data_IF_615214838766
#
_entry.id   IF_615214838766
#
_cell.length_a   1.000
_cell.length_b   1.000
_cell.length_c   1.000
_cell.angle_alpha   90.00
_cell.angle_beta   90.00
_cell.angle_gamma   90.00
#
_symmetry.space_group_name_H-M   'P 1'
#
loop_
_entity.id
_entity.type
_entity.pdbx_description
1 polymer ?
#
# COMPACT_ATOMS: atom_id res chain seq x y z
N UNK A 1 1.40 -10.49 2.16
CA UNK A 1 2.03 -10.15 1.47
C UNK A 1 3.31 -10.09 0.99
N UNK A 2 4.46 -9.50 1.90
CA UNK A 2 5.81 -9.18 2.35
C UNK A 2 6.39 -9.96 1.53
N UNK A 3 5.92 -11.84 1.95
CA UNK A 3 6.44 -12.80 1.23
C UNK A 3 6.76 -12.50 -0.25
N UNK A 4 5.10 -12.41 -0.81
CA UNK A 4 5.11 -12.36 -2.41
C UNK A 4 6.25 -11.50 -2.88
N UNK A 5 6.29 -9.83 -1.86
CA UNK A 5 7.24 -8.95 -2.66
C UNK A 5 8.42 -9.81 -2.42
N UNK A 6 8.90 -10.20 -1.42
CA UNK A 6 10.81 -10.97 -1.35
C UNK A 6 10.76 -11.92 -2.63
N UNK A 7 9.62 -12.74 -2.95
CA UNK A 7 9.92 -13.57 -4.16
C UNK A 7 10.06 -12.88 -5.11
N UNK A 8 9.05 -11.80 -5.28
CA UNK A 8 9.17 -11.38 -6.98
C UNK A 8 10.25 -10.24 -7.07
N UNK A 9 11.35 -9.52 -5.53
CA UNK A 9 12.48 -8.74 -5.78
C UNK A 9 13.21 -9.93 -5.91
N UNK A 10 13.24 -11.46 -5.57
CA UNK A 10 14.31 -12.13 -5.94
C UNK A 10 14.64 -12.68 -7.57
N UNK A 11 12.96 -13.10 -7.92
CA UNK A 11 13.04 -13.29 -9.62
C UNK A 11 13.56 -12.02 -10.29
N UNK A 12 12.91 -10.74 -9.81
CA UNK A 12 13.86 -9.24 -10.83
C UNK A 12 15.08 -9.43 -10.63
N UNK A 13 15.49 -9.88 -9.35
CA UNK A 13 17.41 -9.39 -8.95
C UNK A 13 17.57 -10.72 -10.53
N UNK A 14 17.40 -11.98 -10.42
CA UNK A 14 17.72 -13.06 -10.59
C UNK A 14 17.64 -12.60 -12.54
N UNK A 15 16.39 -12.28 -12.61
CA UNK A 15 16.48 -11.87 -14.37
C UNK A 15 17.17 -10.79 -14.60
N UNK A 16 17.50 -10.15 -14.30
CA UNK A 16 18.27 -8.67 -13.95
C UNK A 16 19.50 -8.67 -13.90
N UNK A 17 20.41 -9.57 -13.55
CA UNK A 17 21.77 -10.68 -13.49
C UNK A 17 21.69 -11.44 -14.63
N UNK A 18 20.35 -12.05 -15.23
CA UNK A 18 20.75 -13.08 -16.28
C UNK A 18 20.84 -11.66 -17.64
N UNK A 19 20.00 -10.64 -18.04
CA UNK A 19 20.16 -10.15 -18.81
C UNK A 19 21.58 -8.94 -18.50
N UNK A 20 22.42 -8.82 -17.61
CA UNK A 20 23.21 -7.68 -17.29
C UNK A 20 24.55 -9.25 -17.72
N UNK A 21 24.59 -10.27 -17.47
CA UNK A 21 25.37 -10.95 -18.26
C UNK A 21 25.10 -11.56 -20.57
N UNK A 22 24.28 -10.68 -20.88
CA UNK A 22 23.84 -10.59 -22.16
C UNK A 22 24.28 -9.52 -22.61
N UNK A 23 25.24 -9.37 -23.53
CA UNK A 23 26.00 -8.14 -24.09
C UNK A 23 25.01 -7.66 -25.14
N UNK A 24 24.30 -7.90 -25.68
CA UNK A 24 22.79 -7.65 -25.80
C UNK A 24 21.56 -6.43 -24.89
N UNK A 25 21.63 -6.91 -23.74
CA UNK A 25 20.84 -6.33 -23.42
C UNK A 25 21.15 -5.93 -21.82
N UNK A 26 22.96 -5.56 -22.22
CA UNK A 26 23.18 -4.87 -20.90
C UNK A 26 22.54 -3.77 -20.25
N UNK A 27 21.69 -2.75 -21.35
CA UNK A 27 21.35 -1.73 -20.46
C UNK A 27 19.72 -2.02 -20.19
N UNK A 28 19.08 -3.08 -20.59
CA UNK A 28 17.74 -3.35 -19.83
C UNK A 28 18.04 -3.83 -18.55
N UNK A 29 19.17 -4.61 -18.61
CA UNK A 29 19.80 -5.47 -17.56
C UNK A 29 19.54 -4.36 -16.22
N UNK A 30 20.67 -3.28 -16.63
CA UNK A 30 21.03 -1.85 -15.83
C UNK A 30 19.50 -1.15 -15.08
N UNK A 31 18.48 -1.17 -15.89
CA UNK A 31 17.26 -0.80 -15.81
C UNK A 31 16.35 -1.45 -14.75
N UNK A 32 16.50 -2.87 -14.67
CA UNK A 32 15.67 -3.50 -14.12
C UNK A 32 16.57 -4.33 -12.64
N UNK A 33 17.88 -3.51 -12.56
CA UNK A 33 18.36 -4.15 -11.61
C UNK A 33 18.15 -2.47 -10.58
N UNK A 34 17.97 -1.53 -11.41
CA UNK A 34 17.60 -0.30 -10.53
C UNK A 34 15.83 0.00 -10.05
N UNK A 35 15.33 -0.82 -11.07
CA UNK A 35 13.43 -1.05 -10.55
C UNK A 35 13.92 -2.05 -9.28
N UNK A 36 14.36 -2.91 -8.92
CA UNK A 36 14.64 -3.86 -8.01
C UNK A 36 15.25 -3.26 -7.09
N UNK A 37 15.95 -2.22 -6.80
CA UNK A 37 16.88 -1.94 -5.66
C UNK A 37 15.62 -1.09 -5.20
N UNK A 38 14.99 -0.33 -5.80
CA UNK A 38 13.67 0.35 -5.00
C UNK A 38 12.93 -1.04 -4.56
N UNK A 39 12.16 -2.01 -4.98
CA UNK A 39 11.64 -2.96 -4.45
C UNK A 39 12.15 -3.61 -2.92
N UNK A 40 13.89 -3.77 -3.13
CA UNK A 40 14.36 -3.69 -1.92
C UNK A 40 14.45 -2.51 -0.91
N UNK A 41 14.45 -1.55 -1.28
CA UNK A 41 14.17 -0.17 -0.27
C UNK A 41 13.01 -0.51 0.26
N UNK A 42 11.72 -0.83 -0.44
CA UNK A 42 10.76 -1.03 -0.38
C UNK A 42 10.36 -2.13 0.87
N UNK A 43 11.24 -3.30 0.75
CA UNK A 43 11.01 -4.12 1.74
C UNK A 43 11.63 -3.71 2.83
N UNK A 44 12.56 -2.50 3.06
CA UNK A 44 13.04 -2.23 4.61
C UNK A 44 12.04 -1.27 5.11
N UNK A 45 10.91 -0.84 4.42
CA UNK A 45 9.69 -0.74 4.85
C UNK A 45 9.17 -1.62 5.76
N UNK A 46 8.89 -2.62 5.52
CA UNK A 46 7.92 -4.16 6.09
C UNK A 46 8.94 -4.17 7.13
N UNK A 47 10.29 -3.72 7.34
CA UNK A 47 11.12 -4.05 8.51
C UNK A 47 10.73 -2.55 9.51
N UNK A 48 10.29 -1.53 9.07
CA UNK A 48 9.64 -0.21 9.83
C UNK A 48 8.02 -1.15 10.07
N UNK A 49 7.66 -1.32 9.90
CA UNK A 49 6.17 -1.71 10.38
C UNK A 49 6.16 -1.99 11.47
N UNK A 50 7.33 -2.70 11.82
CA UNK A 50 7.49 -3.91 13.37
C UNK A 50 7.57 -2.75 14.68
N UNK A 51 7.69 -1.40 14.16
CA UNK A 51 8.17 0.11 14.87
C UNK A 51 6.95 0.11 15.43
N UNK A 52 6.75 0.13 16.79
CA UNK A 52 5.19 1.03 17.24
C UNK A 52 4.37 1.95 17.29
N UNK A 53 5.27 3.20 16.42
CA UNK A 53 5.23 4.38 16.25
C UNK A 53 4.95 4.60 14.78
N UNK A 54 5.63 3.72 13.86
CA UNK A 54 5.43 3.61 11.92
C UNK A 54 5.05 2.09 11.80
N UNK A 55 4.80 1.31 12.57
CA UNK A 55 3.87 -0.12 12.16
C UNK A 55 2.29 0.35 11.81
N UNK A 56 1.57 0.88 12.53
CA UNK A 56 -0.05 1.39 12.57
C UNK A 56 0.05 2.09 11.23
N UNK A 57 0.59 3.06 11.33
CA UNK A 57 0.25 4.36 9.61
C UNK A 57 0.82 3.39 8.78
N UNK A 58 1.72 2.56 8.62
CA UNK A 58 1.64 1.66 7.16
C UNK A 58 0.23 0.77 6.77
N UNK A 59 -0.27 0.24 8.13
CA UNK A 59 -1.16 -0.42 7.56
C UNK A 59 -2.40 0.04 7.19
N UNK A 60 -2.96 1.76 7.87
CA UNK A 60 -3.71 2.44 7.34
C UNK A 60 -3.43 2.77 6.33
N UNK A 61 -2.12 2.61 5.76
CA UNK A 61 -1.69 3.65 4.22
C UNK A 61 -2.11 2.14 3.26
N UNK A 62 -2.11 1.24 3.75
CA UNK A 62 -2.44 -0.23 3.08
C UNK A 62 -4.11 -0.20 2.04
N UNK A 63 -5.05 0.51 3.56
CA UNK A 63 -6.21 0.30 3.44
C UNK A 63 -6.69 1.60 2.80
N UNK A 64 -5.96 2.41 2.84
CA UNK A 64 -5.95 3.79 1.63
C UNK A 64 -6.31 3.05 -0.11
N UNK A 65 -5.64 2.12 -0.10
CA UNK A 65 -5.72 1.65 -1.88
C UNK A 65 -7.20 1.84 -2.32
N UNK A 66 -8.01 0.82 -1.69
CA UNK A 66 -9.34 1.00 -2.16
C UNK A 66 -9.92 2.33 -2.21
N UNK A 67 -9.65 3.29 -1.77
CA UNK A 67 -9.84 4.49 -2.18
C UNK A 67 -9.14 5.03 -3.06
N UNK A 68 -7.60 4.75 -3.28
CA UNK A 68 -6.98 5.57 -4.63
C UNK A 68 -7.50 4.60 -5.85
N UNK A 69 -8.26 3.69 -5.96
CA UNK A 69 -8.82 3.02 -6.81
C UNK A 69 -10.33 3.20 -7.28
N UNK A 70 -10.67 4.29 -6.21
CA UNK A 70 -11.99 4.91 -6.88
C UNK A 70 -11.71 6.03 -7.25
N UNK A 71 -10.82 6.74 -6.91
CA UNK A 71 -10.44 8.44 -7.48
C UNK A 71 -9.52 7.64 -9.03
N UNK A 72 -8.84 6.43 -8.78
CA UNK A 72 -8.45 6.33 -10.23
C UNK A 72 -9.55 5.94 -11.01
N UNK A 73 -10.40 5.41 -10.68
CA UNK A 73 -11.86 4.95 -11.85
C UNK A 73 -11.96 6.45 -12.17
N UNK A 74 -12.40 7.64 -11.46
CA UNK A 74 -12.93 8.27 -11.58
C UNK A 74 -12.09 9.12 -12.87
N UNK A 75 -10.58 9.44 -12.27
CA UNK A 75 -9.68 9.96 -12.69
C UNK A 75 -9.68 9.64 -14.92
N UNK A 76 -9.96 8.31 -14.56
CA UNK A 76 -9.64 7.54 -16.07
C UNK A 76 -10.91 7.80 -16.93
N UNK A 77 -12.47 7.88 -16.18
CA UNK A 77 -13.40 8.10 -16.48
C UNK A 77 -13.36 9.71 -17.34
N UNK A 78 -13.03 11.01 -16.30
CA UNK A 78 -13.00 11.88 -17.12
C UNK A 78 -12.19 12.00 -18.33
N UNK A 79 -10.81 11.52 -18.05
CA UNK A 79 -9.76 11.48 -19.11
C UNK A 79 -10.24 11.06 -20.29
N UNK A 80 -10.76 9.85 -20.41
CA UNK A 80 -11.45 9.30 -21.62
C UNK A 80 -12.18 9.91 -22.40
N UNK A 81 -13.24 10.66 -21.34
CA UNK A 81 -14.58 11.14 -21.86
C UNK A 81 -14.17 12.64 -22.73
N UNK A 82 -13.26 13.29 -21.84
CA UNK A 82 -12.31 14.91 -22.87
C UNK A 82 -11.83 14.33 -23.93
N UNK A 83 -10.87 13.28 -23.80
CA UNK A 83 -10.01 13.04 -24.92
C UNK A 83 -10.81 12.35 -26.16
N UNK A 84 -12.01 11.77 -25.98
CA UNK A 84 -13.07 11.08 -27.21
C UNK A 84 -13.77 12.53 -27.82
N UNK A 85 -14.00 13.16 -26.53
CA UNK A 85 -14.80 14.18 -26.96
C UNK A 85 -14.12 15.28 -28.17
N UNK A 86 -12.85 16.09 -27.54
CA UNK A 86 -12.02 16.76 -28.03
C UNK A 86 -10.90 16.50 -29.22
N UNK A 87 -10.35 15.34 -29.44
CA UNK A 87 -9.45 14.86 -29.92
C UNK A 87 -10.11 13.48 -31.02
N UNK A 88 -10.16 13.84 -32.22
CA UNK A 88 -10.52 13.09 -33.20
C UNK A 88 -9.40 11.92 -33.24
N UNK A 89 -9.65 10.69 -33.44
CA UNK A 89 -9.02 9.46 -33.68
C UNK A 89 -7.78 9.46 -33.50
N UNK A 90 -6.57 9.45 -32.55
CA UNK A 90 -5.21 9.28 -32.70
C UNK A 90 -4.29 8.06 -32.70
N UNK A 91 -3.54 7.50 -33.79
CA UNK A 91 -3.16 6.11 -33.42
C UNK A 91 -2.01 6.22 -32.67
N UNK A 92 -1.25 7.48 -32.25
CA UNK A 92 -0.19 7.04 -31.45
C UNK A 92 -0.64 6.43 -29.73
N UNK A 93 -0.03 5.67 -29.24
CA UNK A 93 -1.04 4.99 -28.23
C UNK A 93 -0.17 6.16 -27.04
N UNK A 94 0.95 6.39 -26.81
CA UNK A 94 2.18 7.50 -26.25
C UNK A 94 0.83 8.59 -25.96
N UNK A 95 0.64 9.16 -26.94
CA UNK A 95 -0.19 10.13 -26.80
C UNK A 95 -1.43 9.91 -26.21
N UNK A 96 -1.98 8.96 -26.65
CA UNK A 96 -3.36 8.81 -26.18
C UNK A 96 -3.56 7.98 -24.11
N UNK A 97 -2.45 7.64 -23.64
CA UNK A 97 -1.95 7.51 -22.41
C UNK A 97 -2.24 8.63 -21.69
N UNK A 98 -0.98 9.43 -22.18
CA UNK A 98 -1.04 10.79 -21.78
C UNK A 98 -1.76 11.54 -21.63
N UNK A 99 -3.10 12.12 -22.58
CA UNK A 99 -3.95 12.66 -22.52
C UNK A 99 -5.11 12.13 -21.60
N UNK A 100 -5.48 10.39 -21.54
CA UNK A 100 -6.46 10.12 -21.18
C UNK A 100 -5.74 9.62 -19.15
N UNK A 101 -4.51 9.13 -18.96
CA UNK A 101 -4.43 9.00 -17.81
C UNK A 101 -3.72 10.40 -16.95
N UNK A 102 -2.53 10.69 -17.62
CA UNK A 102 -1.82 11.57 -17.32
C UNK A 102 -1.80 12.89 -16.94
N UNK A 103 -2.34 13.44 -17.93
CA UNK A 103 -2.95 14.77 -18.25
C UNK A 103 -4.39 14.86 -16.62
N UNK A 104 -5.50 14.19 -16.76
CA UNK A 104 -6.17 14.38 -15.86
C UNK A 104 -5.86 14.34 -14.52
N UNK A 105 -4.92 13.08 -14.19
CA UNK A 105 -4.04 13.09 -13.20
C UNK A 105 -3.31 14.82 -12.75
N UNK A 106 -3.02 15.23 -13.22
CA UNK A 106 -2.31 16.03 -13.32
C UNK A 106 -2.75 17.60 -12.76
N UNK A 107 -4.22 17.68 -13.08
CA UNK A 107 -4.70 18.14 -13.13
C UNK A 107 -5.98 18.24 -11.90
N UNK A 108 -5.66 17.01 -10.57
CA UNK A 108 -6.24 17.32 -9.70
C UNK A 108 -5.48 17.69 -8.88
N UNK A 109 -4.32 17.78 -8.83
CA UNK A 109 -2.87 18.19 -7.92
C UNK A 109 -2.97 20.12 -8.00
N UNK A 110 -3.90 20.37 -9.10
CA UNK A 110 -3.31 21.68 -9.90
C UNK A 110 -2.59 22.34 -10.82
N UNK A 111 -2.19 21.46 -11.31
CA UNK A 111 -0.85 21.10 -12.45
C UNK A 111 -1.83 21.37 -13.50
N UNK A 112 -2.16 22.23 -14.17
CA UNK A 112 -3.12 22.66 -14.99
C UNK A 112 -2.02 22.83 -16.16
N UNK A 113 -1.94 21.67 -16.78
CA UNK A 113 -1.29 22.36 -18.54
C UNK A 113 -1.82 22.96 -19.13
N UNK A 114 -3.02 23.50 -18.90
CA UNK A 114 -3.94 24.50 -19.51
C UNK A 114 -2.89 26.03 -19.29
N UNK A 115 -2.35 25.99 -20.17
CA UNK A 115 -1.66 27.54 -20.34
C UNK A 115 -3.44 28.37 -19.78
N UNK A 116 -2.55 29.65 -19.35
CA UNK A 116 -3.67 30.86 -19.09
C UNK A 116 -4.40 31.19 -20.60
N UNK A 117 -4.75 30.56 -21.88
CA UNK A 117 -4.43 30.66 -23.19
C UNK A 117 -5.99 29.49 -23.88
N UNK A 118 -6.61 29.36 -22.42
CA UNK A 118 -8.14 29.06 -22.98
C UNK A 118 -9.12 30.56 -23.47
N UNK A 119 -8.51 31.39 -23.65
CA UNK A 119 -9.21 32.73 -24.24
C UNK A 119 -8.38 32.37 -25.48
N UNK A 120 -7.35 32.28 -26.05
CA UNK A 120 -7.20 32.04 -27.81
C UNK A 120 -6.07 31.08 -27.77
N UNK A 121 -6.78 30.03 -28.07
CA UNK A 121 -6.25 28.69 -29.29
C UNK A 121 -5.36 29.28 -30.38
N UNK A 122 -4.03 28.56 -30.23
CA UNK A 122 -2.91 29.20 -31.13
C UNK A 122 -2.76 27.70 -31.51
N UNK A 123 -3.25 27.88 -32.95
CA UNK A 123 -3.19 26.82 -33.26
C UNK A 123 -1.87 26.15 -33.93
N UNK A 124 -0.38 26.74 -33.87
CA UNK A 124 0.98 26.63 -33.71
C UNK A 124 1.44 25.53 -32.79
N UNK A 125 0.67 25.48 -31.37
CA UNK A 125 0.72 24.91 -30.52
C UNK A 125 0.37 23.22 -31.08
N UNK A 126 -0.75 22.73 -31.59
CA UNK A 126 -0.99 21.18 -32.28
C UNK A 126 -0.71 21.31 -33.14
N UNK A 127 -0.99 19.75 -33.96
CA UNK A 127 -0.57 19.09 -35.04
C UNK A 127 -2.00 18.46 -35.67
N UNK A 128 -2.10 19.02 -36.58
CA UNK A 128 -3.63 18.60 -37.08
C UNK A 128 -3.45 17.62 -37.71
N UNK A 129 -2.69 16.62 -38.21
CA UNK A 129 -2.34 15.20 -38.75
C UNK A 129 -2.16 14.31 -37.74
N UNK A 130 -1.27 14.98 -36.35
CA UNK A 130 -0.26 14.29 -35.46
C UNK A 130 0.94 13.89 -35.62
N UNK A 131 1.33 14.51 -37.18
CA UNK A 131 2.73 14.55 -37.67
C UNK A 131 3.78 14.90 -37.12
N UNK A 132 3.88 15.98 -36.14
CA UNK A 132 4.43 16.11 -34.93
C UNK A 132 5.05 15.11 -33.88
N UNK A 133 6.14 15.11 -33.75
CA UNK A 133 6.22 13.59 -32.21
C UNK A 133 6.33 14.43 -31.32
N UNK A 134 6.76 15.76 -31.21
CA UNK A 134 6.58 16.57 -30.36
C UNK A 134 5.05 17.50 -29.66
N UNK A 135 3.91 17.54 -30.52
CA UNK A 135 2.93 18.13 -30.20
C UNK A 135 1.88 17.80 -30.19
N UNK A 136 0.97 17.90 -29.12
CA UNK A 136 -0.32 17.32 -29.33
C UNK A 136 -1.50 17.35 -30.75
N UNK A 137 -2.16 16.55 -30.82
CA UNK A 137 -3.24 16.36 -31.72
C UNK A 137 -4.03 18.00 -31.57
N UNK A 138 -4.47 18.20 -32.99
CA UNK A 138 -5.32 19.39 -32.56
C UNK A 138 -6.98 18.88 -32.31
N UNK A 139 -7.73 19.53 -31.11
CA UNK A 139 -9.23 19.56 -31.18
C UNK A 139 -9.53 19.61 -32.74
N UNK A 140 -11.08 19.03 -32.93
CA UNK A 140 -11.74 18.93 -34.26
C UNK A 140 -12.23 20.11 -34.34
N UNK A 141 -11.96 21.16 -35.50
CA UNK A 141 -12.21 22.67 -35.45
C UNK A 141 -13.47 22.60 -36.54
N UNK A 142 -13.86 23.49 -36.53
CA UNK A 142 -14.85 23.83 -37.82
C UNK A 142 -14.11 24.75 -39.25
N UNK A 143 -14.81 25.18 -40.00
CA UNK A 143 -13.85 26.20 -40.97
C UNK A 143 -13.15 27.65 -41.02
N UNK A 144 -13.73 28.16 -39.65
CA UNK A 144 -13.25 29.22 -39.09
C UNK A 144 -11.96 28.64 -38.13
N UNK A 145 -11.12 27.59 -38.08
CA UNK A 145 -10.24 27.24 -37.76
C UNK A 145 -10.55 27.31 -35.83
N UNK A 146 -11.89 27.19 -35.45
CA UNK A 146 -12.04 26.96 -34.04
C UNK A 146 -12.87 25.91 -33.30
N UNK A 147 -12.46 25.47 -32.59
CA UNK A 147 -12.86 24.33 -31.86
C UNK A 147 -14.38 24.36 -32.13
N UNK A 148 -14.53 22.88 -32.66
CA UNK A 148 -16.12 22.33 -33.20
C UNK A 148 -16.60 22.37 -31.29
N UNK A 149 -16.44 21.72 -30.70
CA UNK A 149 -16.74 21.75 -29.02
C UNK A 149 -16.84 23.06 -28.46
N UNK A 150 -18.09 23.85 -27.98
CA UNK A 150 -17.71 24.84 -27.09
C UNK A 150 -16.57 25.15 -26.05
N UNK A 151 -16.04 25.95 -26.12
CA UNK A 151 -14.78 25.87 -25.14
C UNK A 151 -15.83 26.32 -23.45
N UNK A 152 -16.60 26.94 -23.18
CA UNK A 152 -17.38 26.87 -22.19
C UNK A 152 -18.04 25.67 -21.45
N UNK A 153 -18.32 24.75 -22.43
CA UNK A 153 -18.67 23.46 -22.01
C UNK A 153 -17.44 22.67 -21.68
N UNK A 154 -16.51 23.16 -22.07
CA UNK A 154 -15.14 22.55 -21.69
C UNK A 154 -15.07 22.70 -20.19
N UNK A 155 -14.62 23.87 -19.88
CA UNK A 155 -14.78 24.80 -18.72
C UNK A 155 -15.44 23.89 -17.37
N UNK A 156 -16.84 23.79 -18.17
CA UNK A 156 -17.88 23.70 -16.93
C UNK A 156 -17.91 22.02 -17.15
N UNK A 157 -17.21 21.31 -17.86
CA UNK A 157 -17.06 19.88 -17.19
C UNK A 157 -15.96 19.75 -16.64
N UNK A 158 -14.95 20.43 -16.86
CA UNK A 158 -13.55 20.59 -15.62
C UNK A 158 -14.02 21.44 -14.26
N UNK A 159 -14.83 22.24 -14.44
CA UNK A 159 -15.02 22.90 -13.22
C UNK A 159 -16.29 21.58 -11.99
N UNK A 160 -16.69 20.84 -12.75
CA UNK A 160 -17.70 19.75 -12.12
C UNK A 160 -16.48 18.27 -11.78
N UNK A 161 -16.12 18.54 -12.65
CA UNK A 161 -14.22 17.07 -12.84
C UNK A 161 -13.96 17.71 -11.18
N UNK A 162 -13.12 18.89 -10.88
CA UNK A 162 -12.54 19.54 -9.86
C UNK A 162 -13.26 19.08 -8.43
N UNK A 163 -14.70 19.89 -8.97
CA UNK A 163 -15.43 19.47 -7.43
C UNK A 163 -15.83 18.47 -6.94
N UNK A 164 -16.19 17.73 -7.62
CA UNK A 164 -16.02 16.28 -7.68
C UNK A 164 -14.77 15.60 -6.81
N UNK A 165 -13.61 15.67 -7.48
CA UNK A 165 -12.61 15.45 -7.01
C UNK A 165 -11.98 15.73 -5.88
N UNK A 166 -11.70 17.40 -6.04
CA UNK A 166 -10.99 17.90 -4.96
C UNK A 166 -11.91 18.24 -3.88
N UNK A 167 -13.21 18.61 -4.19
CA UNK A 167 -14.08 18.60 -2.91
C UNK A 167 -14.79 17.29 -2.40
N UNK A 168 -15.50 16.57 -2.99
CA UNK A 168 -15.68 15.18 -2.42
C UNK A 168 -14.55 14.46 -2.32
N UNK A 169 -13.85 14.26 -3.16
CA UNK A 169 -13.29 12.71 -3.30
C UNK A 169 -12.12 12.68 -2.10
N UNK A 170 -11.03 13.88 -2.23
CA UNK A 170 -10.09 14.00 -1.86
C UNK A 170 -9.90 14.57 -0.17
N UNK A 171 -11.00 15.18 0.04
CA UNK A 171 -11.94 15.47 1.34
C UNK A 171 -12.37 14.44 2.27
N UNK A 172 -12.97 13.30 1.65
CA UNK A 172 -13.61 12.41 2.04
C UNK A 172 -12.06 11.63 2.58
N UNK A 173 -11.49 11.07 1.61
CA UNK A 173 -10.04 10.50 1.97
C UNK A 173 -9.21 10.72 3.12
N UNK A 174 -9.02 12.48 3.06
CA UNK A 174 -8.48 13.22 4.28
C UNK A 174 -9.27 13.07 5.72
N UNK A 175 -10.63 12.46 5.33
CA UNK A 175 -11.69 12.35 6.94
C UNK A 175 -11.25 10.80 7.03
N UNK A 176 -11.40 10.32 6.42
CA UNK A 176 -11.19 8.59 6.56
C UNK A 176 -9.87 8.29 6.71
N UNK A 177 -8.98 9.06 6.09
CA UNK A 177 -7.53 8.81 6.79
C UNK A 177 -7.43 9.42 8.24
N UNK A 178 -7.97 10.44 8.54
CA UNK A 178 -7.88 11.16 9.46
C UNK A 178 -8.58 10.26 10.99
N UNK A 179 -9.85 9.65 9.99
CA UNK A 179 -10.61 8.63 11.49
C UNK A 179 -9.76 7.79 11.16
N UNK A 180 -9.19 6.66 10.82
CA UNK A 180 -8.41 5.82 10.92
C UNK A 180 -7.39 5.43 11.55
N UNK A 181 -6.85 6.94 11.05
CA UNK A 181 -5.41 7.10 12.16
C UNK A 181 -5.78 7.41 13.47
N UNK A 182 -6.71 8.09 13.85
CA UNK A 182 -7.19 8.21 15.24
C UNK A 182 -7.51 6.82 16.42
N UNK A 183 -8.03 6.51 15.19
CA UNK A 183 -8.79 4.65 15.77
C UNK A 183 -7.71 3.66 16.29
N UNK A 184 -6.30 4.10 15.37
CA UNK A 184 -5.82 3.16 15.11
C UNK A 184 -4.57 3.65 15.75
N UNK A 185 -4.25 5.08 16.50
CA UNK A 185 -3.73 5.42 17.83
C UNK A 185 -4.25 5.07 18.82
N UNK A 186 -5.35 4.98 19.25
CA UNK A 186 -5.95 4.69 20.44
C UNK A 186 -5.95 3.50 20.93
N UNK A 187 -5.69 2.23 19.61
CA UNK A 187 -5.82 0.60 19.71
C UNK A 187 -3.65 0.35 19.49
N UNK A 188 -3.21 1.10 19.11
CA UNK A 188 -1.36 0.76 19.31
C UNK A 188 -0.92 -0.06 19.79
N UNK A 189 -1.28 0.00 21.42
CA UNK A 189 -0.66 -0.90 22.15
C UNK A 189 -1.15 -1.84 22.18
N UNK A 190 -2.54 -2.63 21.80
CA UNK A 190 -2.52 -3.91 21.69
C UNK A 190 -2.25 -4.39 20.20
N UNK A 191 -2.46 -3.99 19.33
CA UNK A 191 -1.67 -4.00 18.19
C UNK A 191 -0.40 -4.19 18.01
N UNK A 192 0.77 -3.29 18.49
CA UNK A 192 2.18 -3.48 18.77
C UNK A 192 2.59 -4.82 19.41
N UNK A 193 1.75 -5.31 20.72
CA UNK A 193 1.87 -6.77 21.35
C UNK A 193 1.86 -7.73 20.97
N UNK A 194 0.44 -7.65 19.84
CA UNK A 194 0.25 -9.18 19.44
C UNK A 194 1.53 -9.04 18.13
N UNK A 195 2.10 -8.08 17.29
CA UNK A 195 2.79 -8.15 16.25
C UNK A 195 4.71 -8.35 16.84
N UNK A 196 4.70 -7.83 17.81
CA UNK A 196 5.93 -8.38 18.76
C UNK A 196 6.10 -9.71 18.81
N UNK A 197 5.05 -10.56 19.25
CA UNK A 197 4.79 -11.52 19.86
C UNK A 197 5.58 -12.66 18.73
N UNK A 198 4.68 -12.36 17.51
CA UNK A 198 4.81 -12.87 16.07
C UNK A 198 6.76 -12.79 15.76
N UNK A 199 6.98 -11.77 16.10
CA UNK A 199 8.32 -11.17 15.25
C UNK A 199 9.39 -12.06 16.82
N UNK A 200 8.69 -12.26 17.84
CA UNK A 200 9.58 -12.86 18.88
C UNK A 200 9.74 -13.79 18.39
N UNK A 201 8.59 -14.90 18.04
CA UNK A 201 8.35 -16.38 17.69
C UNK A 201 9.11 -16.58 16.60
N UNK A 202 8.84 -15.68 15.41
CA UNK A 202 10.33 -15.87 14.48
C UNK A 202 11.36 -15.45 13.84
N UNK A 203 11.90 -14.68 15.19
CA UNK A 203 13.16 -14.44 15.43
C UNK A 203 14.15 -15.68 16.30
N UNK A 204 13.28 -16.29 17.40
CA UNK A 204 13.83 -17.42 18.08
C UNK A 204 14.42 -17.97 17.08
N UNK A 205 13.10 -18.92 16.08
CA UNK A 205 13.53 -20.11 15.45
C UNK A 205 14.74 -19.83 14.06
N UNK A 206 15.01 -18.46 13.86
CA UNK A 206 16.53 -18.39 13.20
C UNK A 206 17.48 -18.57 13.81
N UNK A 207 18.32 -18.63 13.08
CA UNK A 207 19.70 -19.07 13.60
C UNK A 207 20.96 -17.50 13.99
N UNK A 208 21.10 -17.72 14.98
CA UNK A 208 21.95 -15.93 15.93
C UNK A 208 22.82 -15.60 14.93
N UNK A 209 23.54 -16.17 13.63
CA UNK A 209 24.48 -15.63 12.66
C UNK A 209 23.33 -14.61 11.89
N UNK A 210 24.20 -13.10 11.67
CA UNK A 210 23.73 -11.95 10.68
C UNK A 210 23.53 -12.86 9.59
N UNK A 211 22.73 -11.59 8.56
CA UNK A 211 22.59 -11.79 7.52
C UNK A 211 23.83 -12.96 6.17
N UNK A 212 24.50 -11.90 6.46
CA UNK A 212 25.54 -12.54 5.43
C UNK A 212 26.78 -13.38 5.84
N UNK A 213 26.54 -13.99 7.18
CA UNK A 213 26.93 -15.23 7.61
C UNK A 213 26.12 -16.55 7.97
N UNK A 214 24.71 -16.45 7.90
CA UNK A 214 23.72 -17.28 7.70
C UNK A 214 24.31 -18.43 6.62
N UNK A 215 24.29 -18.42 5.83
CA UNK A 215 25.15 -19.04 5.15
C UNK A 215 25.80 -20.53 5.48
N UNK A 216 26.95 -19.72 6.23
CA UNK A 216 27.70 -20.82 6.99
C UNK A 216 26.94 -21.71 8.48
N UNK A 217 26.00 -21.01 8.65
CA UNK A 217 25.09 -21.47 9.76
C UNK A 217 23.89 -22.99 8.95
N UNK A 218 23.75 -22.36 7.84
CA UNK A 218 22.64 -23.12 7.32
C UNK A 218 23.01 -24.28 7.34
N UNK A 219 24.47 -24.30 6.20
CA UNK A 219 25.90 -25.47 5.59
C UNK A 219 25.76 -26.35 6.76
N UNK A 220 26.17 -25.73 8.25
CA UNK A 220 26.40 -26.65 9.51
C UNK A 220 25.28 -27.29 10.00
N UNK A 221 23.91 -26.96 10.41
CA UNK A 221 23.05 -27.46 10.53
C UNK A 221 22.28 -28.58 9.61
N UNK A 222 23.09 -28.70 7.53
CA UNK A 222 22.62 -29.35 7.10
C UNK A 222 23.50 -30.41 7.34
N UNK A 223 24.70 -30.01 7.05
CA UNK A 223 25.76 -31.57 7.69
C UNK A 223 25.47 -32.24 8.98
N UNK A 224 25.11 -30.99 10.12
CA UNK A 224 24.74 -31.58 11.69
C UNK A 224 23.14 -32.76 11.38
N UNK A 225 22.31 -32.65 10.41
CA UNK A 225 20.97 -33.47 10.10
C UNK A 225 21.59 -34.03 8.91
N UNK A 226 21.97 -34.54 8.29
CA UNK A 226 22.74 -35.71 8.02
C UNK A 226 24.02 -36.55 8.68
N UNK A 227 24.66 -35.79 9.47
CA UNK A 227 25.03 -36.83 9.88
C UNK A 227 24.58 -37.47 11.48
N UNK A 228 23.95 -36.69 12.27
CA UNK A 228 23.26 -37.02 13.15
C UNK A 228 21.76 -36.63 13.21
N UNK A 229 21.29 -38.27 12.54
CA UNK A 229 19.98 -38.87 12.86
C UNK A 229 19.52 -39.00 14.66
N UNK A 230 19.55 -37.71 15.01
CA UNK A 230 18.68 -38.21 16.46
C UNK A 230 17.53 -37.70 17.09
N UNK A 231 17.16 -38.67 17.78
CA UNK A 231 15.54 -38.27 18.32
C UNK A 231 15.30 -37.90 19.33
N UNK A 232 14.10 -36.68 19.40
CA UNK A 232 13.90 -35.97 20.23
C UNK A 232 14.43 -36.43 22.02
N UNK A 233 14.68 -35.25 22.80
CA UNK A 233 14.56 -35.98 24.09
C UNK A 233 13.47 -35.45 24.78
N UNK A 234 12.78 -36.83 25.67
CA UNK A 234 11.58 -36.80 26.59
C UNK A 234 11.75 -36.31 27.94
N UNK A 235 12.02 -35.20 27.87
CA UNK A 235 11.78 -34.59 29.69
C UNK A 235 10.67 -33.62 30.14
N UNK A 236 9.92 -33.28 29.02
CA UNK A 236 9.12 -32.11 29.08
C UNK A 236 7.36 -32.90 29.99
N UNK A 237 7.21 -33.85 29.91
CA UNK A 237 5.81 -34.39 30.87
C UNK A 237 5.78 -34.10 32.14
N UNK A 238 6.82 -34.70 33.02
CA UNK A 238 6.83 -34.29 34.42
C UNK A 238 6.76 -32.53 34.89
N UNK A 239 6.92 -31.47 33.73
CA UNK A 239 7.21 -30.21 34.40
C UNK A 239 5.39 -29.91 34.23
N UNK A 240 4.97 -30.51 33.01
CA UNK A 240 3.49 -30.23 32.77
C UNK A 240 2.71 -30.38 33.42
N UNK A 241 2.69 -31.45 34.49
CA UNK A 241 2.10 -31.25 35.31
C UNK A 241 1.94 -30.91 36.68
N UNK A 242 2.69 -30.11 36.96
CA UNK A 242 3.33 -29.32 37.97
C UNK A 242 3.12 -28.02 37.95
N UNK A 243 2.90 -27.25 36.01
CA UNK A 243 2.25 -26.02 36.20
C UNK A 243 0.98 -25.80 35.68
N UNK A 244 0.34 -27.03 34.99
CA UNK A 244 -0.69 -26.94 35.18
C UNK A 244 -1.76 -27.01 36.61
N UNK A 245 -1.06 -28.03 37.45
CA UNK A 245 -1.86 -27.73 39.45
C UNK A 245 -1.54 -26.36 39.44
N UNK A 246 -0.22 -25.21 39.40
CA UNK A 246 -0.06 -24.14 39.97
C UNK A 246 -1.14 -23.18 38.95
N UNK A 247 -1.31 -23.45 37.81
CA UNK A 247 -2.56 -22.33 36.86
C UNK A 247 -4.17 -22.92 37.48
N UNK A 248 -4.26 -24.14 37.78
CA UNK A 248 -5.87 -24.38 38.31
C UNK A 248 -5.68 -23.60 39.55
N UNK A 249 -4.76 -23.42 40.43
CA UNK A 249 -5.04 -22.88 41.70
C UNK A 249 -4.99 -21.33 41.67
N UNK A 250 -4.46 -20.75 40.87
CA UNK A 250 -4.16 -19.40 40.59
C UNK A 250 -5.17 -18.79 40.14
N UNK A 251 -6.18 -19.91 39.11
CA UNK A 251 -7.37 -19.30 38.26
C UNK A 251 -8.23 -19.27 39.41
N UNK A 252 -8.82 -20.13 40.21
CA UNK A 252 -9.39 -20.43 41.44
C UNK A 252 -9.45 -19.26 42.49
N UNK A 253 -8.40 -18.85 42.98
CA UNK A 253 -7.61 -17.47 43.70
C UNK A 253 -8.30 -16.16 42.77
N UNK A 254 -8.69 -15.95 41.50
CA UNK A 254 -8.45 -14.99 40.65
C UNK A 254 -10.02 -14.98 40.86
N UNK A 255 -11.10 -16.02 40.07
CA UNK A 255 -12.15 -16.01 40.44
C UNK A 255 -12.81 -16.08 41.64
N UNK A 256 -12.35 -16.01 42.87
CA UNK A 256 -12.53 -15.82 44.66
C UNK A 256 -12.52 -14.07 44.26
N UNK A 257 -11.37 -13.82 44.21
CA UNK A 257 -11.03 -12.15 43.93
C UNK A 257 -12.18 -11.30 43.48
N UNK A 258 -12.48 -11.75 42.17
CA UNK A 258 -13.89 -11.90 41.29
C UNK A 258 -14.53 -11.31 42.10
N UNK A 259 -15.04 -12.78 42.58
CA UNK A 259 -16.79 -13.13 42.98
C UNK A 259 -16.54 -11.85 44.31
N UNK A 260 -16.11 -11.81 44.55
CA UNK A 260 -15.82 -10.89 46.10
C UNK A 260 -16.11 -9.25 45.39
N UNK A 261 -15.19 -8.72 45.42
CA UNK A 261 -15.32 -7.47 44.27
C UNK A 261 -16.54 -7.28 43.87
N UNK A 262 -17.34 -8.35 42.74
CA UNK A 262 -18.51 -8.45 42.06
C UNK A 262 -19.41 -7.92 43.27
N UNK A 263 -19.28 -8.95 44.34
CA UNK A 263 -20.40 -9.00 45.80
C UNK A 263 -20.04 -7.73 46.73
N UNK A 264 -19.35 -6.71 46.46
CA UNK A 264 -18.58 -5.49 46.87
C UNK A 264 -19.67 -4.24 46.25
N UNK A 265 -19.51 -4.58 44.78
CA UNK A 265 -20.33 -3.37 43.96
C UNK A 265 -21.63 -3.23 44.44
N UNK A 266 -21.28 -2.02 44.50
CA UNK A 266 -23.13 -1.19 44.86
C UNK A 266 -24.57 -1.82 44.12
N UNK A 267 -24.15 -2.20 42.65
CA UNK A 267 -24.96 -2.46 42.15
C UNK A 267 -25.56 -3.79 42.33
N UNK A 268 -24.79 -4.77 42.94
CA UNK A 268 -25.06 -5.84 43.35
C UNK A 268 -25.81 -5.92 44.83
N UNK A 269 -25.38 -5.24 45.86
CA UNK A 269 -25.96 -4.74 47.03
C UNK A 269 -27.53 -3.82 46.45
N UNK A 270 -27.83 -3.35 46.03
CA UNK A 270 -28.72 -2.90 45.91
C UNK A 270 -29.99 -3.81 45.57
N UNK A 271 -29.53 -4.88 44.55
CA UNK A 271 -30.32 -5.92 44.16
C UNK A 271 -30.53 -7.05 45.15
N UNK A 272 -29.47 -7.63 46.15
CA UNK A 272 -29.59 -8.35 47.26
C UNK A 272 -30.42 -7.11 47.83
N UNK A 273 -30.19 -5.96 48.41
CA UNK A 273 -31.31 -5.36 49.34
C UNK A 273 -32.69 -5.20 49.06
N UNK A 274 -33.05 -4.97 47.72
CA UNK A 274 -34.27 -5.03 46.34
C UNK A 274 -34.97 -6.33 46.58
N UNK A 275 -34.33 -7.92 46.77
CA UNK A 275 -35.03 -9.00 46.83
C UNK A 275 -34.80 -9.09 48.25
N UNK A 276 -34.76 -8.73 49.31
CA UNK A 276 -34.78 -9.13 51.03
C UNK A 276 -35.81 -8.28 51.16
#
# INVERSE_FOLDING_TARGET
MWNILDVISIVLFCLGLAFRLTTELFYAGKILLCIDFVVFCLRLMAIFTISRILGPKIIIMMDMFFFMFLLSIWVVAYGVAKQGILIHNDNRLDWIIRGAIYEPYLIIFGICVLSPADAAFDINSCSMNGTDPLKPKCPVLNENQMPVFPEWLTIIMLCVYLLFANILLLNLLIAIFNYTFEEVHDNTDSIWKFQRYELIKEYYSRPAAPPPFIIFCHLYLFIRKMVLFKAPISSTEFKEEELLSWEALMKDRHLLSARQEQSQSMERRILDTSQK
#
